data_IF_395127560102
#
_entry.id   IF_395127560102
#
_cell.length_a   1.000
_cell.length_b   1.000
_cell.length_c   1.000
_cell.angle_alpha   90.00
_cell.angle_beta   90.00
_cell.angle_gamma   90.00
#
_symmetry.space_group_name_H-M   'P 1'
#
loop_
_entity.id
_entity.type
_entity.pdbx_description
1 polymer ?
#
# COMPACT_ATOMS: atom_id res chain seq x y z
N UNK A 1 12.65 14.35 -19.56
CA UNK A 1 11.64 14.18 -19.02
C UNK A 1 10.65 12.97 -18.88
N UNK A 2 10.21 12.27 -18.06
CA UNK A 2 9.38 10.56 -17.88
C UNK A 2 8.09 11.12 -18.50
N UNK A 3 8.11 10.39 -19.70
CA UNK A 3 6.94 9.50 -20.13
C UNK A 3 5.95 8.67 -19.63
N UNK A 4 5.10 8.77 -19.75
CA UNK A 4 3.65 7.66 -18.88
C UNK A 4 4.50 6.66 -18.97
N UNK A 5 4.60 6.21 -20.72
CA UNK A 5 5.82 4.66 -20.30
C UNK A 5 6.67 4.67 -19.28
N UNK A 6 7.31 5.52 -19.28
CA UNK A 6 8.53 5.53 -18.53
C UNK A 6 8.27 5.37 -16.67
N UNK A 7 6.93 6.18 -16.32
CA UNK A 7 6.14 6.19 -15.53
C UNK A 7 5.85 4.77 -14.99
N UNK A 8 5.46 4.06 -15.57
CA UNK A 8 4.79 2.73 -15.60
C UNK A 8 5.75 1.51 -15.02
N UNK A 9 7.38 1.82 -15.96
CA UNK A 9 8.07 0.97 -15.57
C UNK A 9 8.53 0.98 -14.09
N UNK A 10 8.73 2.50 -13.82
CA UNK A 10 9.09 3.21 -12.49
C UNK A 10 8.28 2.12 -11.78
N UNK A 11 7.01 2.32 -11.59
CA UNK A 11 5.85 1.48 -11.08
C UNK A 11 6.77 0.08 -10.49
N UNK A 12 6.69 -0.54 -11.96
CA UNK A 12 7.14 -2.03 -11.73
C UNK A 12 8.41 -2.19 -11.34
N UNK A 13 9.23 -1.55 -11.40
CA UNK A 13 10.59 -1.48 -10.53
C UNK A 13 10.78 -1.39 -9.21
N UNK A 14 9.42 -0.67 -8.91
CA UNK A 14 9.50 0.05 -6.96
C UNK A 14 9.21 -1.18 -6.25
N UNK A 15 8.66 -2.02 -6.72
CA UNK A 15 8.81 -3.32 -5.84
C UNK A 15 9.06 -4.75 -6.00
N UNK A 16 9.33 -5.80 -5.42
CA UNK A 16 10.31 -7.39 -5.77
C UNK A 16 9.37 -7.84 -6.51
N UNK A 17 7.93 -7.43 -6.02
CA UNK A 17 7.02 -8.71 -6.46
C UNK A 17 6.26 -8.51 -7.59
N UNK A 18 6.50 -7.31 -8.39
CA UNK A 18 6.50 -6.46 -9.39
C UNK A 18 7.37 -6.83 -10.56
N UNK A 19 8.84 -7.16 -10.23
CA UNK A 19 10.33 -6.66 -10.91
C UNK A 19 9.73 -7.08 -12.50
N UNK A 20 9.24 -8.09 -12.91
CA UNK A 20 8.79 -8.81 -14.28
C UNK A 20 8.01 -8.43 -14.62
N UNK A 21 7.99 -8.31 -16.01
CA UNK A 21 6.33 -8.03 -16.77
C UNK A 21 5.45 -9.16 -16.72
N UNK A 22 5.64 -9.99 -16.64
CA UNK A 22 5.04 -11.38 -16.38
C UNK A 22 4.31 -11.05 -14.69
N UNK A 23 5.29 -11.00 -14.03
CA UNK A 23 4.68 -10.31 -12.14
C UNK A 23 3.81 -9.60 -12.09
N UNK A 24 4.31 -8.20 -12.91
CA UNK A 24 3.13 -7.12 -12.84
C UNK A 24 1.96 -7.42 -13.23
N UNK A 25 1.95 -8.04 -14.75
CA UNK A 25 0.91 -8.22 -15.41
C UNK A 25 -0.19 -8.67 -14.93
N UNK A 26 0.24 -9.89 -14.38
CA UNK A 26 -0.30 -11.12 -13.45
C UNK A 26 -0.87 -10.06 -12.48
N UNK A 27 -0.46 -9.74 -11.52
CA UNK A 27 -0.78 -8.97 -10.35
C UNK A 27 -2.01 -7.72 -10.55
N UNK A 28 -1.78 -6.76 -12.36
CA UNK A 28 -3.05 -6.48 -12.54
C UNK A 28 -3.97 -7.01 -12.83
N UNK A 29 -4.04 -8.10 -13.58
CA UNK A 29 -4.70 -8.90 -14.25
C UNK A 29 -5.11 -8.50 -15.61
N UNK A 30 -4.27 -7.70 -16.43
CA UNK A 30 -3.90 -7.63 -17.71
C UNK A 30 -2.84 -8.69 -18.42
N UNK A 31 -3.18 -8.63 -19.64
CA UNK A 31 -2.20 -10.03 -20.79
C UNK A 31 -0.46 -9.09 -20.39
N UNK A 32 0.21 -9.96 -20.46
CA UNK A 32 1.99 -8.92 -20.42
C UNK A 32 1.73 -8.42 -21.64
N UNK A 33 1.44 -9.05 -23.02
CA UNK A 33 1.56 -8.21 -24.14
C UNK A 33 1.16 -6.97 -24.27
N UNK A 34 -0.01 -6.35 -23.78
CA UNK A 34 -0.48 -5.11 -23.32
C UNK A 34 0.29 -4.38 -22.43
N UNK A 35 0.73 -5.09 -21.22
CA UNK A 35 1.69 -3.94 -20.28
C UNK A 35 3.06 -4.04 -21.44
N UNK A 36 3.61 -4.81 -21.88
CA UNK A 36 4.82 -4.61 -22.71
C UNK A 36 4.33 -3.42 -23.57
N UNK A 37 3.50 -3.60 -24.35
CA UNK A 37 3.13 -2.52 -25.32
C UNK A 37 2.28 -0.68 -24.84
N UNK A 38 2.45 -0.78 -23.38
CA UNK A 38 2.22 0.22 -22.90
C UNK A 38 3.84 0.63 -22.14
N UNK A 39 4.28 0.03 -22.11
CA UNK A 39 5.99 0.61 -21.56
C UNK A 39 6.94 0.39 -22.75
N UNK A 40 6.36 -0.07 -23.78
CA UNK A 40 7.81 0.68 -24.96
C UNK A 40 6.68 1.32 -25.63
N UNK A 41 5.95 2.57 -25.30
CA UNK A 41 5.09 3.78 -25.86
C UNK A 41 4.69 3.18 -26.85
N UNK A 42 4.52 1.70 -27.38
CA UNK A 42 3.61 1.44 -28.47
C UNK A 42 2.24 1.53 -28.67
N UNK A 43 1.53 1.35 -27.69
CA UNK A 43 0.39 1.61 -27.33
C UNK A 43 0.12 2.51 -25.73
N UNK A 44 -1.23 3.21 -25.98
CA UNK A 44 -1.15 4.29 -24.63
C UNK A 44 -1.97 3.20 -23.34
N UNK A 45 -2.03 3.57 -22.23
CA UNK A 45 -3.17 2.78 -21.78
C UNK A 45 -4.67 3.23 -21.71
N UNK A 46 -5.50 2.58 -21.37
CA UNK A 46 -7.05 3.08 -21.45
C UNK A 46 -6.93 3.86 -20.46
N UNK A 47 -8.06 4.86 -20.13
CA UNK A 47 -8.19 5.28 -18.43
C UNK A 47 -8.56 4.10 -17.46
N UNK A 48 -9.42 2.98 -18.20
CA UNK A 48 -9.48 2.16 -17.21
C UNK A 48 -8.39 1.10 -16.94
N UNK A 49 -7.44 1.01 -17.63
CA UNK A 49 -5.60 0.58 -17.39
C UNK A 49 -5.25 1.19 -16.01
N UNK A 50 -5.05 2.74 -16.20
CA UNK A 50 -4.80 3.78 -15.77
C UNK A 50 -5.06 3.57 -13.93
N UNK A 51 -6.32 3.54 -13.86
CA UNK A 51 -6.74 3.65 -12.93
C UNK A 51 -7.04 2.01 -11.98
N UNK A 52 -6.78 1.48 -12.96
CA UNK A 52 -6.65 0.24 -12.08
C UNK A 52 -4.86 -0.13 -12.05
N UNK A 53 -4.07 0.43 -12.15
CA UNK A 53 -2.44 0.71 -11.97
C UNK A 53 -3.19 1.51 -10.69
N UNK A 54 -3.79 2.65 -10.89
CA UNK A 54 -3.80 3.81 -9.39
C UNK A 54 -4.26 2.76 -8.25
N UNK A 55 -4.93 2.52 -8.32
CA UNK A 55 -5.79 1.46 -7.48
C UNK A 55 -5.34 0.02 -6.94
N UNK A 56 -4.45 -0.50 -7.34
CA UNK A 56 -3.68 -1.78 -7.50
C UNK A 56 -2.54 -1.42 -6.97
N UNK A 57 -1.77 -0.22 -6.84
CA UNK A 57 -0.60 0.27 -6.87
C UNK A 57 -0.48 0.96 -5.55
N UNK A 58 -1.62 1.56 -5.76
CA UNK A 58 -1.66 3.17 -4.74
C UNK A 58 -0.85 4.14 -5.40
N UNK A 59 -1.00 4.68 -6.40
CA UNK A 59 0.11 5.50 -7.12
C UNK A 59 -1.34 6.29 -7.31
N UNK A 60 -0.13 7.47 -7.24
CA UNK A 60 -1.06 9.12 -7.01
C UNK A 60 -1.56 9.21 -8.89
N UNK A 61 -2.71 9.14 -9.31
CA UNK A 61 -3.28 9.85 -11.24
C UNK A 61 -2.74 10.66 -11.86
N UNK A 62 -2.79 11.99 -10.56
CA UNK A 62 -1.84 12.95 -10.99
C UNK A 62 -0.63 12.64 -11.76
N UNK A 63 0.61 11.72 -10.83
CA UNK A 63 1.53 11.58 -11.57
C UNK A 63 2.06 10.78 -12.56
N UNK A 64 1.12 9.39 -12.34
CA UNK A 64 1.13 8.97 -13.70
C UNK A 64 0.45 9.36 -15.03
N UNK A 65 -0.35 9.78 -14.79
CA UNK A 65 -0.50 10.95 -16.11
C UNK A 65 -0.08 12.06 -16.71
N UNK A 66 0.63 12.95 -15.83
CA UNK A 66 1.15 13.88 -15.90
C UNK A 66 3.00 14.23 -15.43
N UNK A 67 2.78 13.14 -14.73
CA UNK A 67 4.34 13.74 -14.26
C UNK A 67 4.44 14.66 -12.67
N UNK A 68 3.40 15.04 -11.97
CA UNK A 68 3.26 15.92 -11.00
C UNK A 68 2.66 15.28 -9.54
N UNK A 69 3.52 15.92 -8.66
CA UNK A 69 3.17 15.36 -7.58
C UNK A 69 4.10 13.93 -7.12
N UNK A 70 3.87 13.28 -6.13
CA UNK A 70 4.38 12.20 -5.68
C UNK A 70 3.95 10.83 -6.39
N UNK A 71 4.75 10.19 -6.75
CA UNK A 71 4.29 8.71 -7.62
C UNK A 71 3.56 7.85 -6.50
N UNK A 72 3.72 7.76 -5.31
CA UNK A 72 2.38 7.08 -4.88
C UNK A 72 1.67 7.42 -3.56
N UNK A 73 0.70 7.54 -3.17
CA UNK A 73 -0.15 7.77 -2.43
C UNK A 73 0.62 7.81 -0.68
N UNK A 74 0.53 8.90 -0.39
CA UNK A 74 0.87 8.41 1.18
C UNK A 74 0.12 7.28 2.06
N UNK A 75 1.25 6.57 2.75
CA UNK A 75 0.27 5.74 3.50
C UNK A 75 -0.61 6.03 4.76
N UNK A 76 -1.78 5.54 4.43
CA UNK A 76 -2.71 5.96 5.69
C UNK A 76 -2.75 5.00 7.08
N UNK A 77 -3.65 5.48 7.99
CA UNK A 77 -3.43 4.77 9.14
C UNK A 77 -3.88 2.93 9.31
N UNK A 78 -4.32 2.59 8.57
CA UNK A 78 -4.40 0.90 8.37
C UNK A 78 -3.57 0.78 7.67
N UNK A 79 -2.47 1.15 7.05
CA UNK A 79 -1.32 0.55 6.82
C UNK A 79 -0.23 0.27 7.67
N UNK A 80 -0.16 1.27 8.01
CA UNK A 80 1.01 1.60 9.59
C UNK A 80 0.48 0.36 10.49
N UNK A 81 -1.09 0.19 10.54
CA UNK A 81 -1.51 -0.66 11.49
C UNK A 81 -1.44 -1.89 11.12
N UNK A 82 -1.30 -2.27 9.84
CA UNK A 82 -0.98 -3.44 9.20
C UNK A 82 -0.22 -4.50 9.78
N UNK A 83 1.06 -2.88 9.31
CA UNK A 83 2.53 -3.06 9.33
C UNK A 83 2.74 -3.51 10.47
N UNK A 84 2.60 -2.63 12.00
CA UNK A 84 2.63 -3.49 13.08
C UNK A 84 2.10 -4.83 14.11
N UNK A 85 0.93 -5.25 12.91
CA UNK A 85 0.59 -6.40 13.20
C UNK A 85 1.32 -7.36 12.64
N UNK A 86 1.86 -6.89 11.74
CA UNK A 86 2.62 -8.23 10.99
C UNK A 86 3.91 -8.26 11.81
N UNK A 87 4.47 -7.02 12.11
CA UNK A 87 5.98 -7.12 12.94
C UNK A 87 5.35 -8.39 14.19
N UNK A 88 4.42 -7.52 14.77
CA UNK A 88 3.96 -8.47 16.25
C UNK A 88 4.01 -9.94 16.22
N UNK A 89 2.81 -10.20 15.19
CA UNK A 89 3.24 -11.80 14.58
C UNK A 89 4.31 -12.53 14.51
N UNK A 90 5.12 -11.96 13.78
CA UNK A 90 6.57 -12.03 13.55
C UNK A 90 7.08 -12.35 14.78
N UNK A 91 7.25 -12.08 15.87
CA UNK A 91 7.33 -11.88 17.50
C UNK A 91 7.26 -13.32 17.88
N UNK A 92 8.41 -13.37 19.08
CA UNK A 92 8.05 -14.75 20.13
C UNK A 92 7.10 -14.70 21.34
N UNK A 93 6.32 -15.32 21.61
CA UNK A 93 5.14 -15.56 22.39
C UNK A 93 5.79 -14.66 23.43
N UNK A 94 7.14 -14.47 24.30
CA UNK A 94 7.60 -13.98 25.39
C UNK A 94 7.54 -12.23 25.31
N UNK A 95 7.10 -12.14 23.78
CA UNK A 95 7.32 -10.95 23.30
C UNK A 95 6.46 -9.54 24.44
N UNK A 96 6.69 -8.76 24.13
CA UNK A 96 5.46 -7.31 25.08
C UNK A 96 4.24 -7.30 23.94
N UNK A 97 5.03 -7.03 22.81
CA UNK A 97 3.99 -6.62 21.90
C UNK A 97 3.51 -7.65 21.59
N UNK A 98 3.29 -8.81 21.52
CA UNK A 98 2.56 -9.84 20.94
C UNK A 98 1.83 -10.03 22.30
N UNK A 99 2.49 -10.06 23.28
CA UNK A 99 0.93 -10.26 24.92
C UNK A 99 0.11 -9.15 24.68
N UNK A 100 0.92 -7.74 24.43
CA UNK A 100 -0.36 -6.54 24.44
C UNK A 100 -1.16 -6.47 23.38
N UNK A 101 -1.33 -7.27 22.26
CA UNK A 101 -2.20 -7.50 21.74
C UNK A 101 -3.41 -8.43 21.45
N UNK A 102 -2.54 -9.79 22.55
CA UNK A 102 -3.58 -10.95 23.03
C UNK A 102 -4.57 -10.40 24.14
N UNK A 103 -3.69 -9.59 24.61
CA UNK A 103 -4.61 -8.79 25.38
C UNK A 103 -5.62 -8.01 25.66
N UNK A 104 -5.37 -7.05 24.38
CA UNK A 104 -6.30 -6.33 23.44
C UNK A 104 -7.37 -7.09 22.59
N UNK A 105 -7.30 -8.23 22.29
CA UNK A 105 -7.88 -9.58 21.49
C UNK A 105 -9.05 -9.79 22.45
N UNK A 106 -8.60 -9.59 23.61
CA UNK A 106 -9.86 -10.54 25.05
C UNK A 106 -10.41 -9.46 25.60
N UNK A 107 -10.52 -7.99 25.54
CA UNK A 107 -11.11 -6.70 25.44
C UNK A 107 -12.71 -6.69 25.56
N UNK A 108 -13.02 -6.45 26.81
CA UNK A 108 -14.93 -6.64 26.37
C UNK A 108 -15.27 -4.75 26.28
N UNK A 109 -16.32 -4.92 26.08
CA UNK A 109 -16.34 -3.47 25.47
C UNK A 109 -16.15 -2.15 26.87
N UNK A 110 -16.72 -2.91 28.26
CA UNK A 110 -16.12 -1.87 29.12
C UNK A 110 -14.58 -1.89 29.18
N UNK A 111 -13.76 -3.00 29.11
CA UNK A 111 -11.78 -3.07 28.49
C UNK A 111 -11.85 -1.83 27.57
N UNK A 112 -12.20 -1.88 26.54
CA UNK A 112 -11.81 -1.04 25.07
C UNK A 112 -12.45 0.69 25.81
N UNK A 113 -13.18 0.93 26.66
CA UNK A 113 -13.73 2.22 26.82
C UNK A 113 -12.39 2.92 28.23
N UNK A 114 -12.34 1.55 28.84
CA UNK A 114 -11.36 2.44 29.69
C UNK A 114 -9.53 2.62 29.20
N UNK A 115 -9.25 1.50 27.95
CA UNK A 115 -8.51 1.92 27.35
C UNK A 115 -8.37 3.21 26.63
N UNK A 116 -9.69 3.89 26.18
CA UNK A 116 -9.46 4.94 25.59
C UNK A 116 -9.41 6.34 26.48
N UNK A 117 -10.17 6.23 27.86
CA UNK A 117 -9.69 6.83 28.69
C UNK A 117 -8.02 7.06 29.13
N UNK A 118 -7.41 5.43 29.01
CA UNK A 118 -6.04 5.79 29.24
C UNK A 118 -5.22 7.25 28.12
N UNK A 119 -5.46 6.44 26.78
CA UNK A 119 -4.93 7.35 25.90
C UNK A 119 -5.64 8.43 25.50
N UNK A 120 -6.60 8.75 26.32
CA UNK A 120 -7.20 10.64 26.37
C UNK A 120 -5.90 11.18 27.67
N UNK A 121 -5.96 10.13 28.52
CA UNK A 121 -4.62 10.58 29.38
C UNK A 121 -3.52 11.34 28.69
N UNK A 122 -2.83 10.04 28.11
CA UNK A 122 -1.40 9.90 27.76
C UNK A 122 -1.42 11.42 26.49
N UNK A 123 -2.74 11.36 25.79
CA UNK A 123 -2.48 12.17 24.40
C UNK A 123 -2.78 13.84 25.01
N UNK A 124 -3.54 13.82 26.02
CA UNK A 124 -4.21 15.36 26.61
C UNK A 124 -4.35 16.14 25.26
N UNK A 125 -5.55 16.29 24.98
CA UNK A 125 -6.16 16.82 24.16
C UNK A 125 -6.24 18.33 24.45
N UNK A 126 -5.68 19.05 23.72
CA UNK A 126 -6.15 20.37 24.37
C UNK A 126 -6.85 21.69 23.15
#
# INVERSE_FOLDING_TARGET
MYELKNRIKQIRNSNPNWKSQDLFASFLGIPKANLSSYETGRRTPTDAVIQLICEKCSVNEEWLRNGTGEPFQPENKNDEISKLFGNVLKSSDDDFKYRLINALAKLDDSGWDNLEKLLDTIYEKK
#
